data_IF_622151978443
#
_entry.id   IF_622151978443
#
_cell.length_a   1.000
_cell.length_b   1.000
_cell.length_c   1.000
_cell.angle_alpha   90.00
_cell.angle_beta   90.00
_cell.angle_gamma   90.00
#
_symmetry.space_group_name_H-M   'P 1'
#
loop_
_entity.id
_entity.type
_entity.pdbx_description
1 polymer ?
#
# COMPACT_ATOMS: atom_id res chain seq x y z
N UNK A 1 49.53 0.02 10.32
CA UNK A 1 48.78 -0.89 11.56
C UNK A 1 47.00 -0.53 10.66
N UNK A 2 46.45 -1.96 10.69
CA UNK A 2 44.97 -1.78 10.10
C UNK A 2 44.15 -1.11 11.32
N UNK A 3 42.92 -0.51 11.10
CA UNK A 3 42.31 -0.11 11.91
C UNK A 3 41.07 -1.65 12.10
N UNK A 4 40.89 -2.16 13.57
CA UNK A 4 40.31 -3.27 13.73
C UNK A 4 38.67 -2.85 12.92
N UNK A 5 38.38 -3.81 12.14
CA UNK A 5 36.65 -3.49 11.43
C UNK A 5 35.86 -3.83 12.71
N UNK A 6 35.22 -2.33 12.62
CA UNK A 6 33.78 -2.54 13.42
C UNK A 6 32.37 -3.47 13.13
N UNK A 7 32.06 -4.38 14.16
CA UNK A 7 31.17 -5.52 13.87
C UNK A 7 30.10 -4.89 14.00
N UNK A 8 28.95 -4.72 13.40
CA UNK A 8 27.38 -3.88 13.30
C UNK A 8 26.63 -4.67 13.58
N UNK A 9 25.68 -4.90 14.37
CA UNK A 9 24.77 -5.55 14.92
C UNK A 9 23.38 -6.02 13.79
N UNK A 10 22.94 -4.94 12.81
CA UNK A 10 22.27 -5.04 12.01
C UNK A 10 22.82 -3.92 10.42
N UNK A 11 22.09 -4.16 9.31
CA UNK A 11 22.71 -3.85 8.30
C UNK A 11 21.81 -1.99 8.80
N UNK A 12 20.75 -1.81 8.94
CA UNK A 12 20.38 -0.43 9.44
C UNK A 12 21.63 0.37 10.16
N UNK A 13 22.29 -0.46 11.27
CA UNK A 13 23.31 0.26 12.01
C UNK A 13 24.80 0.71 10.86
N UNK A 14 24.87 -0.25 10.28
CA UNK A 14 26.14 0.36 9.43
C UNK A 14 25.52 0.84 8.32
N UNK A 15 24.85 0.84 8.09
CA UNK A 15 24.24 2.28 6.88
C UNK A 15 23.74 3.14 7.68
N UNK A 16 23.54 3.74 8.76
CA UNK A 16 23.66 5.13 9.69
C UNK A 16 24.89 5.62 9.91
N UNK A 17 25.58 4.47 10.22
CA UNK A 17 26.99 4.92 11.05
C UNK A 17 27.75 5.17 9.36
N UNK A 18 27.82 4.40 8.19
CA UNK A 18 28.39 4.96 7.30
C UNK A 18 28.02 6.02 6.65
N UNK A 19 26.99 6.73 6.83
CA UNK A 19 26.19 7.77 6.58
C UNK A 19 26.96 8.85 7.19
N UNK A 20 27.07 8.48 8.63
CA UNK A 20 27.59 9.98 9.42
C UNK A 20 29.41 9.91 8.87
N UNK A 21 29.62 8.88 8.81
CA UNK A 21 31.32 8.72 8.66
C UNK A 21 31.44 9.55 7.05
N UNK A 22 30.87 9.50 6.39
CA UNK A 22 30.54 9.80 4.97
C UNK A 22 30.32 11.52 5.02
N UNK A 23 29.75 11.98 5.83
CA UNK A 23 29.29 13.40 6.33
C UNK A 23 27.81 13.81 4.95
N UNK A 24 27.10 12.30 4.41
CA UNK A 24 25.93 12.14 3.78
C UNK A 24 26.39 12.28 2.05
N UNK A 25 27.78 12.31 2.50
CA UNK A 25 28.46 12.24 0.62
C UNK A 25 28.27 10.38 0.23
N UNK A 26 27.45 9.52 0.59
CA UNK A 26 27.20 8.27 0.18
C UNK A 26 27.78 7.68 -1.00
N UNK A 27 28.59 7.02 -1.51
CA UNK A 27 28.70 6.37 -2.64
C UNK A 27 27.96 4.61 -2.52
N UNK A 28 27.47 4.45 -3.23
CA UNK A 28 26.21 3.18 -2.97
C UNK A 28 27.08 2.34 -3.59
N UNK A 29 27.94 2.10 -4.51
CA UNK A 29 28.95 1.20 -4.29
C UNK A 29 29.53 0.86 -3.62
N UNK A 30 30.43 2.10 -2.43
CA UNK A 30 31.21 1.09 -1.68
C UNK A 30 30.39 1.23 -0.09
N UNK A 31 28.89 1.53 -0.01
CA UNK A 31 27.95 1.37 1.12
C UNK A 31 27.71 0.02 0.93
N UNK A 32 27.35 -0.54 -0.76
CA UNK A 32 26.92 -2.13 -0.71
C UNK A 32 27.90 -2.90 -0.32
N UNK A 33 29.09 -2.95 -1.02
CA UNK A 33 30.19 -3.77 -0.46
C UNK A 33 30.94 -3.96 1.12
N UNK A 34 30.73 -2.76 1.82
CA UNK A 34 30.54 -2.76 3.37
C UNK A 34 29.73 -3.37 3.62
N UNK A 35 27.99 -3.59 2.96
CA UNK A 35 26.91 -4.56 3.77
C UNK A 35 27.26 -5.82 3.17
N UNK A 36 27.85 -5.87 1.97
CA UNK A 36 27.30 -7.28 1.52
C UNK A 36 28.80 -8.31 2.30
N UNK A 37 30.15 -7.61 2.62
CA UNK A 37 31.61 -7.90 3.16
C UNK A 37 30.81 -8.62 4.57
N UNK A 38 30.23 -7.65 5.22
CA UNK A 38 29.42 -8.22 6.56
C UNK A 38 28.11 -8.91 6.87
N UNK A 39 27.55 -9.03 5.84
CA UNK A 39 26.19 -9.38 5.28
C UNK A 39 25.81 -10.30 4.23
N UNK A 40 26.62 -11.03 3.96
CA UNK A 40 26.79 -11.83 2.84
C UNK A 40 25.60 -12.35 2.27
N UNK A 41 24.76 -13.12 3.29
CA UNK A 41 22.98 -13.35 3.06
C UNK A 41 21.93 -12.42 2.77
N UNK A 42 22.53 -11.28 2.79
CA UNK A 42 21.65 -9.89 2.93
C UNK A 42 21.22 -10.04 1.53
N UNK A 43 19.29 -9.56 1.43
CA UNK A 43 18.80 -9.12 0.36
C UNK A 43 19.43 -7.74 -0.04
N UNK A 44 20.32 -7.21 0.38
CA UNK A 44 20.37 -5.44 -0.05
C UNK A 44 20.62 -5.35 -1.09
N UNK A 45 19.71 -4.40 -2.07
CA UNK A 45 19.18 -3.43 -3.39
C UNK A 45 19.49 -2.49 -3.34
N UNK A 46 19.15 -1.39 -4.43
CA UNK A 46 19.13 -0.25 -4.24
C UNK A 46 17.68 0.55 -3.80
N UNK A 47 16.52 -0.43 -3.55
CA UNK A 47 15.56 0.03 -3.03
C UNK A 47 15.46 0.00 -1.69
N UNK A 48 16.38 -0.50 -1.02
CA UNK A 48 16.50 -0.87 0.31
C UNK A 48 17.04 0.65 0.96
N UNK A 49 18.46 0.92 0.15
CA UNK A 49 19.09 2.01 -0.08
C UNK A 49 18.15 3.56 0.17
N UNK A 50 17.41 3.56 -1.03
CA UNK A 50 16.21 4.77 -1.18
C UNK A 50 15.42 4.58 -0.25
N UNK A 51 15.00 3.59 0.54
CA UNK A 51 14.49 3.92 1.79
C UNK A 51 15.12 4.09 3.08
N UNK A 52 16.04 3.82 3.40
CA UNK A 52 17.12 4.63 4.25
C UNK A 52 17.30 6.09 3.95
N UNK A 53 17.52 6.42 2.56
CA UNK A 53 17.71 7.92 2.15
C UNK A 53 16.47 8.13 2.70
N UNK A 54 15.06 7.88 2.31
CA UNK A 54 14.15 8.60 2.50
C UNK A 54 13.51 8.85 4.16
N UNK A 55 14.37 7.87 5.07
CA UNK A 55 14.10 7.96 6.46
C UNK A 55 14.82 8.80 6.89
N UNK A 56 16.08 8.95 6.20
CA UNK A 56 17.16 9.95 7.27
C UNK A 56 16.67 11.12 6.75
N UNK A 57 15.94 11.48 5.38
CA UNK A 57 15.75 12.81 5.38
C UNK A 57 14.44 13.36 5.46
N UNK A 58 13.81 12.40 5.52
CA UNK A 58 12.38 12.81 6.29
C UNK A 58 11.44 11.88 7.08
N UNK A 59 11.60 10.88 7.15
CA UNK A 59 11.38 10.13 8.22
C UNK A 59 12.28 9.69 9.57
N UNK A 60 11.87 8.24 10.16
CA UNK A 60 12.11 8.10 11.73
C UNK A 60 13.12 8.65 12.26
N UNK A 61 14.57 8.68 11.06
CA UNK A 61 15.78 8.84 11.82
C UNK A 61 16.33 10.56 11.21
N UNK A 62 15.34 11.34 11.17
CA UNK A 62 15.63 12.56 10.45
C UNK A 62 16.31 13.60 11.37
N UNK A 63 16.32 13.36 12.71
CA UNK A 63 16.95 13.61 14.00
C UNK A 63 18.22 12.92 14.41
N UNK A 64 18.42 12.35 13.76
CA UNK A 64 20.02 11.56 14.55
C UNK A 64 20.84 12.10 13.48
N UNK A 65 20.28 13.03 12.15
CA UNK A 65 21.83 13.31 11.38
C UNK A 65 21.58 14.90 11.25
N UNK A 66 22.76 15.57 11.07
CA UNK A 66 22.63 17.24 10.73
C UNK A 66 22.24 17.53 9.40
N UNK A 67 21.44 18.97 9.66
CA UNK A 67 21.33 19.38 8.63
C UNK A 67 21.94 19.28 6.77
N UNK A 68 23.87 19.76 7.21
CA UNK A 68 24.38 19.43 6.34
C UNK A 68 24.31 17.93 5.88
N UNK A 69 24.19 16.68 6.43
CA UNK A 69 24.50 15.30 5.93
C UNK A 69 22.87 15.13 5.05
N UNK A 70 21.76 15.87 5.70
CA UNK A 70 20.40 16.02 5.22
C UNK A 70 20.65 16.53 3.87
N UNK A 71 21.65 17.25 3.58
CA UNK A 71 21.42 18.46 2.73
C UNK A 71 21.94 17.74 1.37
N UNK A 72 23.58 17.05 1.97
CA UNK A 72 24.32 16.15 0.68
C UNK A 72 23.77 14.61 0.37
N UNK A 73 22.79 14.39 0.85
CA UNK A 73 21.76 13.23 0.60
C UNK A 73 21.16 13.31 -0.18
N UNK A 74 20.23 14.64 0.21
CA UNK A 74 19.38 15.21 -0.86
C UNK A 74 19.67 15.92 -2.23
N UNK A 75 21.39 16.59 -1.80
CA UNK A 75 21.88 16.89 -3.31
C UNK A 75 22.30 15.82 -4.00
N UNK A 76 22.89 14.38 -3.16
CA UNK A 76 22.95 13.18 -4.10
C UNK A 76 22.08 12.30 -4.97
N UNK A 77 20.91 13.56 -6.13
CA UNK A 77 19.41 12.89 -6.19
C UNK A 77 19.34 12.96 -8.06
N UNK A 78 20.77 12.87 -8.04
CA UNK A 78 20.94 13.31 -10.09
C UNK A 78 22.19 12.18 -10.14
N UNK A 79 22.14 10.94 -10.43
CA UNK A 79 22.67 10.21 -11.76
C UNK A 79 21.28 9.63 -12.13
N UNK A 80 21.16 9.83 -13.33
CA UNK A 80 19.40 9.01 -13.62
C UNK A 80 19.53 7.73 -13.82
N UNK A 81 19.00 7.40 -13.61
CA UNK A 81 18.59 5.52 -13.63
C UNK A 81 18.87 5.52 -15.04
N UNK A 82 19.79 4.70 -15.70
CA UNK A 82 20.32 4.96 -16.60
C UNK A 82 19.06 3.63 -17.49
N UNK A 83 18.29 4.18 -18.74
CA UNK A 83 17.18 3.50 -18.85
C UNK A 83 18.04 1.97 -19.44
N UNK A 84 17.57 0.39 -18.88
CA UNK A 84 18.12 -0.34 -18.94
C UNK A 84 18.62 -1.01 -20.26
N UNK A 85 19.83 -0.96 -20.07
CA UNK A 85 20.36 -1.57 -21.93
C UNK A 85 19.21 -2.87 -22.31
N UNK A 86 18.88 -3.12 -22.95
CA UNK A 86 18.04 -4.21 -23.79
C UNK A 86 18.99 -5.32 -24.26
N UNK A 87 20.16 -6.20 -23.13
CA UNK A 87 20.71 -7.03 -23.38
C UNK A 87 20.23 -8.38 -22.30
N UNK A 88 19.94 -9.23 -22.51
CA UNK A 88 19.42 -10.61 -22.54
C UNK A 88 18.08 -10.98 -22.92
N UNK A 89 17.97 -11.80 -23.51
CA UNK A 89 16.20 -12.21 -24.29
C UNK A 89 16.50 -13.65 -23.16
N UNK A 90 15.88 -13.48 -21.63
CA UNK A 90 15.06 -14.45 -20.95
C UNK A 90 13.77 -13.82 -21.10
N UNK A 91 13.28 -14.95 -22.17
CA UNK A 91 11.87 -14.91 -22.10
C UNK A 91 10.74 -13.97 -20.85
N UNK A 92 10.09 -12.65 -21.17
CA UNK A 92 10.01 -12.11 -20.14
C UNK A 92 8.62 -12.52 -19.21
N UNK A 93 8.80 -13.00 -17.82
CA UNK A 93 8.21 -13.25 -17.01
C UNK A 93 7.23 -11.79 -16.60
N UNK A 94 6.52 -12.04 -16.55
CA UNK A 94 5.34 -10.95 -16.55
C UNK A 94 5.22 -10.31 -15.22
N UNK A 95 6.38 -9.82 -14.40
CA UNK A 95 6.59 -8.94 -13.58
C UNK A 95 5.59 -7.69 -13.38
N UNK A 96 4.14 -8.21 -12.89
CA UNK A 96 3.33 -7.30 -12.66
C UNK A 96 3.57 -6.23 -11.72
N UNK A 97 4.00 -4.81 -11.68
CA UNK A 97 4.30 -4.25 -11.21
C UNK A 97 2.99 -4.03 -10.48
N UNK A 98 2.85 -4.36 -9.04
CA UNK A 98 1.60 -3.95 -8.54
C UNK A 98 2.11 -2.45 -7.97
N UNK A 99 1.31 -1.79 -8.84
CA UNK A 99 0.79 -0.62 -8.77
C UNK A 99 0.51 -0.68 -6.91
N UNK A 100 0.79 0.31 -6.22
CA UNK A 100 0.58 0.47 -5.23
C UNK A 100 -0.72 0.94 -5.60
N UNK A 101 -1.71 -0.11 -4.56
CA UNK A 101 -3.42 0.24 -5.27
C UNK A 101 -3.45 1.17 -3.91
N UNK A 102 -3.36 2.52 -4.08
CA UNK A 102 -3.66 3.70 -3.06
C UNK A 102 -5.21 3.21 -3.34
N UNK A 103 -5.57 3.60 -2.04
CA UNK A 103 -7.57 3.44 -2.31
C UNK A 103 -8.15 4.11 -3.03
N UNK A 104 -9.20 3.78 -3.37
CA UNK A 104 -9.81 4.67 -3.74
C UNK A 104 -10.03 6.23 -3.47
N UNK A 105 -9.56 7.22 -4.29
CA UNK A 105 -9.66 8.81 -3.89
C UNK A 105 -10.85 8.66 -3.98
N UNK A 106 -10.69 9.66 -2.57
CA UNK A 106 -12.42 10.34 -2.18
C UNK A 106 -12.52 11.59 -3.51
N UNK A 107 -13.40 12.13 -4.16
CA UNK A 107 -13.65 12.35 -5.13
C UNK A 107 -13.82 13.92 -4.56
N UNK A 108 -14.62 13.96 -3.61
CA UNK A 108 -14.97 14.83 -2.98
C UNK A 108 -14.18 15.47 -1.70
N UNK A 109 -13.60 16.35 -1.67
CA UNK A 109 -12.63 17.59 -0.58
C UNK A 109 -13.12 17.27 0.73
N UNK A 110 -14.38 17.77 0.77
CA UNK A 110 -15.86 17.36 2.18
C UNK A 110 -15.22 16.73 3.13
N UNK A 111 -15.96 15.39 1.69
CA UNK A 111 -15.97 13.68 2.60
C UNK A 111 -14.42 13.16 2.92
N UNK A 112 -13.06 13.70 2.20
CA UNK A 112 -12.28 13.31 2.88
C UNK A 112 -11.83 13.92 4.08
N UNK A 113 -11.83 15.51 4.30
CA UNK A 113 -11.63 16.15 5.70
C UNK A 113 -12.46 15.61 6.62
N UNK A 114 -13.87 15.18 6.34
CA UNK A 114 -14.36 14.62 7.65
C UNK A 114 -13.87 13.15 7.73
N UNK A 115 -13.84 12.38 6.84
CA UNK A 115 -12.70 11.08 6.90
C UNK A 115 -11.91 11.07 7.62
N UNK A 116 -10.33 12.05 7.18
CA UNK A 116 -9.59 12.13 7.82
C UNK A 116 -9.55 12.74 9.51
N UNK A 117 -10.42 13.89 9.65
CA UNK A 117 -11.04 13.85 10.51
C UNK A 117 -11.60 12.90 12.04
N UNK A 118 -12.40 11.95 11.27
CA UNK A 118 -12.75 10.61 11.83
C UNK A 118 -11.53 9.69 12.14
N UNK A 119 -10.76 9.14 10.76
CA UNK A 119 -9.78 8.46 11.17
C UNK A 119 -8.72 9.24 12.27
N UNK A 120 -8.70 10.23 12.33
CA UNK A 120 -7.44 11.09 13.72
C UNK A 120 -7.81 10.69 14.47
N UNK A 121 -9.60 10.66 14.98
CA UNK A 121 -10.28 10.30 16.27
C UNK A 121 -10.13 8.68 16.43
N UNK A 122 -10.59 7.83 15.64
CA UNK A 122 -10.83 6.54 15.94
C UNK A 122 -8.80 5.73 15.97
N UNK A 123 -8.00 6.58 15.30
CA UNK A 123 -6.37 6.29 16.07
C UNK A 123 -5.72 6.69 16.88
N UNK A 124 -6.75 8.07 17.58
CA UNK A 124 -6.28 8.28 18.99
C UNK A 124 -6.87 7.80 20.12
N UNK A 125 -7.84 7.10 19.65
CA UNK A 125 -8.74 6.31 20.65
C UNK A 125 -8.09 4.76 20.85
N UNK A 126 -7.84 4.14 19.28
CA UNK A 126 -7.13 3.15 19.38
C UNK A 126 -5.66 2.72 20.64
N UNK A 127 -5.47 4.06 19.81
CA UNK A 127 -3.98 4.54 20.74
C UNK A 127 -3.88 4.27 22.14
N UNK A 128 -4.91 5.10 22.76
CA UNK A 128 -5.03 5.20 24.49
C UNK A 128 -5.34 3.84 24.55
N UNK A 129 -6.35 3.07 23.99
CA UNK A 129 -6.87 1.88 24.72
C UNK A 129 -5.58 0.31 24.28
N UNK A 130 -4.37 0.43 23.30
CA UNK A 130 -3.58 0.01 23.20
C UNK A 130 -2.09 0.39 23.94
N UNK A 131 -1.84 1.53 24.26
CA UNK A 131 -0.95 1.71 25.05
C UNK A 131 0.59 1.73 24.17
N UNK A 132 1.30 1.39 24.78
CA UNK A 132 2.60 0.88 24.33
C UNK A 132 2.55 -0.31 23.37
N UNK A 133 1.79 -1.31 23.43
CA UNK A 133 1.45 -2.41 22.65
C UNK A 133 0.82 -2.64 21.33
N UNK A 134 2.28 -2.91 20.26
CA UNK A 134 2.19 -2.26 19.19
C UNK A 134 1.35 -3.23 18.19
N UNK A 135 1.72 -5.14 18.85
CA UNK A 135 0.51 -6.17 18.59
C UNK A 135 -1.00 -5.86 19.07
N UNK A 136 -1.52 -5.14 20.01
CA UNK A 136 -2.85 -5.06 20.26
C UNK A 136 -2.96 -3.97 19.10
N UNK A 137 -2.23 -3.04 19.09
CA UNK A 137 -2.76 -1.78 18.47
C UNK A 137 -3.11 -2.52 16.82
N UNK A 138 -2.44 -2.57 16.06
CA UNK A 138 -2.94 -3.65 15.03
C UNK A 138 -3.73 -4.55 14.98
N UNK A 139 -4.07 -5.42 15.94
CA UNK A 139 -5.13 -6.02 15.98
C UNK A 139 -6.37 -5.57 16.40
N UNK A 140 -6.82 -4.72 16.60
CA UNK A 140 -7.26 -3.22 16.95
C UNK A 140 -8.11 -2.74 15.79
N UNK A 141 -7.13 -2.22 15.06
CA UNK A 141 -7.04 -1.72 14.03
C UNK A 141 -7.63 -2.41 12.46
N UNK A 142 -7.09 -3.63 12.54
CA UNK A 142 -7.71 -4.74 11.61
C UNK A 142 -9.24 -5.21 12.08
N UNK A 143 -9.29 -5.27 13.72
CA UNK A 143 -11.07 -5.91 13.58
C UNK A 143 -11.75 -4.44 13.34
N UNK A 144 -11.62 -3.08 13.86
CA UNK A 144 -12.33 -1.93 13.23
C UNK A 144 -12.47 -1.74 12.07
N UNK A 145 -11.52 -2.00 10.89
CA UNK A 145 -11.51 -2.55 9.52
C UNK A 145 -12.29 -3.55 8.82
N UNK A 146 -11.92 -4.15 9.39
CA UNK A 146 -13.54 -5.41 9.27
C UNK A 146 -14.75 -5.54 9.72
N UNK A 147 -14.80 -4.42 10.57
CA UNK A 147 -16.56 -4.17 10.80
C UNK A 147 -17.48 -3.51 10.47
N UNK A 148 -16.35 -2.04 9.72
CA UNK A 148 -16.82 -0.89 9.07
C UNK A 148 -17.15 -1.69 7.65
N UNK A 149 -16.27 -2.72 6.76
CA UNK A 149 -16.36 -3.22 5.90
C UNK A 149 -17.68 -4.07 6.09
N UNK A 150 -18.02 -4.53 7.26
CA UNK A 150 -18.88 -5.89 7.62
C UNK A 150 -20.67 -5.18 7.30
N UNK A 151 -20.62 -4.33 8.02
CA UNK A 151 -21.46 -3.09 7.70
C UNK A 151 -21.66 -2.42 6.67
N UNK A 152 -21.02 -2.07 5.85
CA UNK A 152 -20.87 -1.92 3.99
C UNK A 152 -21.73 -3.29 3.65
N UNK A 153 -21.25 -4.68 3.61
CA UNK A 153 -21.56 -5.97 3.17
C UNK A 153 -23.29 -6.30 4.13
N UNK A 154 -23.45 -5.73 4.88
CA UNK A 154 -24.83 -5.87 5.45
C UNK A 154 -26.14 -5.43 4.79
N UNK A 155 -25.88 -4.73 4.03
CA UNK A 155 -26.86 -3.91 3.41
C UNK A 155 -26.90 -4.77 1.98
N UNK A 156 -25.52 -5.16 1.30
CA UNK A 156 -25.66 -6.17 0.23
C UNK A 156 -26.89 -7.04 0.00
N UNK A 157 -27.63 -8.00 0.72
CA UNK A 157 -28.19 -9.03 1.05
C UNK A 157 -29.37 -8.40 0.66
N UNK A 158 -30.18 -7.35 1.34
CA UNK A 158 -31.62 -6.93 1.63
C UNK A 158 -31.68 -6.15 0.06
N UNK A 159 -30.92 -5.58 -0.27
CA UNK A 159 -30.93 -5.15 -1.68
C UNK A 159 -30.70 -5.82 -2.73
N UNK A 160 -29.76 -7.23 -2.62
CA UNK A 160 -30.29 -8.08 -3.66
C UNK A 160 -31.63 -8.75 -4.07
N UNK A 161 -32.15 -9.00 -2.56
CA UNK A 161 -33.90 -9.43 -2.34
C UNK A 161 -34.71 -8.81 -3.02
N UNK A 162 -34.60 -7.12 -2.65
CA UNK A 162 -35.51 -6.39 -3.32
C UNK A 162 -35.48 -6.08 -4.78
N UNK A 163 -34.20 -6.28 -5.04
CA UNK A 163 -33.85 -6.02 -6.81
C UNK A 163 -34.43 -7.74 -7.56
N UNK A 164 -34.03 -8.59 -6.88
CA UNK A 164 -35.19 -9.79 -6.98
C UNK A 164 -36.48 -9.55 -6.91
N UNK A 165 -37.17 -9.46 -6.05
CA UNK A 165 -38.28 -9.15 -6.05
C UNK A 165 -38.88 -7.93 -6.73
N UNK A 166 -38.23 -7.49 -7.33
CA UNK A 166 -38.92 -6.36 -8.32
C UNK A 166 -38.97 -6.73 -9.57
N UNK A 167 -38.42 -7.88 -10.30
CA UNK A 167 -38.53 -8.33 -11.19
C UNK A 167 -37.25 -8.96 -12.00
N UNK A 168 -35.76 -8.41 -11.34
CA UNK A 168 -34.72 -8.41 -12.04
C UNK A 168 -34.33 -9.87 -12.52
N UNK A 169 -34.89 -10.84 -12.84
CA UNK A 169 -34.37 -12.16 -13.42
C UNK A 169 -33.15 -12.25 -14.41
N UNK A 170 -32.77 -11.43 -14.71
CA UNK A 170 -31.81 -11.30 -15.78
C UNK A 170 -30.09 -10.94 -15.39
N UNK A 171 -29.25 -11.26 -16.24
CA UNK A 171 -27.61 -10.66 -15.83
C UNK A 171 -28.00 -9.19 -16.66
N UNK A 172 -27.66 -8.27 -15.84
CA UNK A 172 -27.77 -6.77 -16.36
C UNK A 172 -26.72 -6.38 -17.55
N UNK A 173 -26.09 -7.15 -17.00
CA UNK A 173 -24.06 -7.11 -18.42
C UNK A 173 -24.08 -8.06 -19.73
N UNK A 174 -25.19 -8.94 -19.40
CA UNK A 174 -24.90 -10.08 -20.36
C UNK A 174 -26.45 -10.79 -20.79
N UNK A 175 -27.61 -10.31 -20.32
CA UNK A 175 -28.69 -11.17 -20.25
C UNK A 175 -28.90 -11.77 -20.31
N UNK A 176 -28.04 -13.09 -20.04
CA UNK A 176 -28.48 -14.15 -19.23
C UNK A 176 -29.47 -14.22 -17.94
N UNK A 177 -30.72 -15.23 -18.31
CA UNK A 177 -31.46 -15.18 -17.66
C UNK A 177 -30.93 -16.37 -16.38
N UNK A 178 -31.35 -15.86 -15.20
CA UNK A 178 -31.27 -16.65 -13.79
C UNK A 178 -32.38 -17.06 -13.36
N UNK A 179 -32.15 -18.56 -13.16
CA UNK A 179 -33.27 -19.72 -12.91
C UNK A 179 -33.42 -19.56 -10.84
N UNK A 180 -32.77 -18.56 -10.42
CA UNK A 180 -32.96 -18.52 -8.84
C UNK A 180 -32.02 -17.61 -8.55
N UNK A 181 -31.98 -17.07 -7.34
CA UNK A 181 -31.64 -16.05 -6.56
C UNK A 181 -29.72 -16.29 -6.48
N UNK A 182 -29.72 -17.82 -6.32
CA UNK A 182 -28.21 -18.67 -5.88
C UNK A 182 -27.23 -18.41 -7.20
N UNK A 183 -25.71 -17.74 -6.62
CA UNK A 183 -25.18 -17.58 -7.52
C UNK A 183 -25.16 -16.16 -8.22
N UNK A 184 -26.37 -15.45 -8.46
CA UNK A 184 -26.21 -14.04 -8.82
C UNK A 184 -25.55 -13.13 -8.00
N UNK A 185 -25.14 -11.98 -8.38
CA UNK A 185 -23.91 -11.12 -7.60
C UNK A 185 -24.85 -9.64 -8.14
N UNK A 186 -24.36 -9.06 -6.76
CA UNK A 186 -25.04 -7.85 -6.79
C UNK A 186 -24.00 -6.48 -7.58
N UNK A 187 -24.04 -5.46 -8.16
CA UNK A 187 -23.26 -4.53 -8.80
C UNK A 187 -23.56 -3.59 -8.81
N UNK A 188 -22.46 -2.66 -7.93
CA UNK A 188 -22.80 -0.96 -8.10
C UNK A 188 -22.48 -0.33 -9.35
N UNK A 189 -23.75 0.31 -9.81
CA UNK A 189 -23.72 1.37 -11.03
C UNK A 189 -22.34 2.41 -10.41
N UNK A 190 -22.66 3.05 -9.70
CA UNK A 190 -21.30 4.20 -9.39
C UNK A 190 -20.56 3.72 -8.11
N UNK A 191 -19.78 3.38 -7.85
CA UNK A 191 -18.94 2.71 -6.65
C UNK A 191 -18.59 3.40 -5.70
N UNK A 192 -18.88 4.96 -6.00
CA UNK A 192 -19.00 5.67 -4.37
C UNK A 192 -20.34 5.93 -4.14
N UNK A 193 -21.73 5.74 -4.46
CA UNK A 193 -22.46 5.30 -3.68
C UNK A 193 -22.88 4.19 -3.31
N UNK A 194 -23.54 4.19 -2.44
CA UNK A 194 -24.05 2.77 -1.55
C UNK A 194 -24.90 1.84 -2.01
N UNK A 195 -25.13 0.65 -1.63
CA UNK A 195 -25.96 0.05 -1.84
C UNK A 195 -27.40 0.65 -1.91
N UNK A 196 -28.13 0.89 -3.20
CA UNK A 196 -29.37 0.89 -2.89
C UNK A 196 -30.08 0.10 -4.34
N UNK A 197 -31.15 0.09 -4.44
CA UNK A 197 -32.14 -0.27 -5.24
C UNK A 197 -31.95 -0.09 -6.75
N UNK A 198 -31.74 1.93 -6.58
CA UNK A 198 -31.32 2.52 -7.86
C UNK A 198 -30.04 2.55 -8.25
N UNK A 199 -28.85 2.31 -7.59
CA UNK A 199 -27.68 2.14 -7.89
C UNK A 199 -27.14 0.72 -7.76
N UNK A 200 -28.43 -0.20 -7.91
CA UNK A 200 -27.57 -1.52 -7.40
C UNK A 200 -28.13 -2.95 -9.23
N UNK A 201 -27.41 -3.47 -9.67
CA UNK A 201 -28.17 -4.51 -10.24
C UNK A 201 -27.80 -5.78 -10.20
N UNK A 202 -27.67 -6.75 -10.95
CA UNK A 202 -27.88 -7.79 -10.57
C UNK A 202 -27.31 -8.76 -11.93
N UNK A 203 -25.83 -9.08 -11.27
CA UNK A 203 -24.96 -9.92 -12.71
C UNK A 203 -24.79 -11.24 -12.16
N UNK A 204 -24.23 -12.11 -13.48
CA UNK A 204 -23.69 -13.17 -13.18
C UNK A 204 -22.40 -13.19 -12.66
N UNK A 205 -21.76 -14.34 -11.62
CA UNK A 205 -20.30 -14.13 -11.56
C UNK A 205 -19.45 -13.50 -12.17
N UNK A 206 -19.19 -14.44 -13.67
CA UNK A 206 -18.06 -13.93 -14.70
C UNK A 206 -18.57 -12.58 -14.81
N UNK A 207 -19.75 -12.06 -15.04
CA UNK A 207 -19.91 -10.40 -14.76
C UNK A 207 -19.21 -9.47 -14.11
N UNK A 208 -19.61 -10.03 -12.77
CA UNK A 208 -18.90 -9.59 -11.58
C UNK A 208 -17.60 -9.72 -11.18
N UNK A 209 -16.85 -10.74 -12.20
CA UNK A 209 -15.25 -10.73 -11.89
C UNK A 209 -15.07 -9.54 -13.07
N UNK A 210 -15.46 -9.58 -14.22
CA UNK A 210 -14.84 -8.66 -15.30
C UNK A 210 -15.06 -7.70 -15.19
N UNK A 211 -15.53 -6.73 -14.00
CA UNK A 211 -16.19 -5.48 -13.72
C UNK A 211 -16.56 -4.84 -15.01
N UNK A 212 -17.71 -5.08 -15.59
CA UNK A 212 -18.64 -4.47 -16.85
C UNK A 212 -18.32 -2.97 -16.66
N UNK A 213 -17.98 -2.42 -17.64
CA UNK A 213 -17.98 -1.17 -17.41
C UNK A 213 -20.15 -0.42 -17.35
N UNK A 214 -20.03 0.64 -16.68
CA UNK A 214 -21.48 0.99 -16.51
C UNK A 214 -21.98 1.11 -17.80
N UNK A 215 -23.19 0.67 -18.04
CA UNK A 215 -23.77 0.55 -19.45
C UNK A 215 -24.71 2.13 -19.13
#
# INVERSE_FOLDING_TARGET
MGEPTKRYRSIKELVLSHVHQAKGCVNYKQLTAAVKSQFPESRWHETHWAYYRHQITKGRFCNEFSEEEKANLALAKHVPIRPRSPACAASPVPVAFATSRRGPRARDDAVKEVGDAILGHVRFVIGLAAGTDEVLRFKINRWVFARLLQDEIRVKRPTKKRLWQSGMRSCQACGRHFSSIKGVEIHRKEADKGYSADNCVLVCRQCHQSNPPAA
#
